data_IF_651906061832
#
_entry.id   IF_651906061832
#
_cell.length_a   1.000
_cell.length_b   1.000
_cell.length_c   1.000
_cell.angle_alpha   90.00
_cell.angle_beta   90.00
_cell.angle_gamma   90.00
#
_symmetry.space_group_name_H-M   'P 1'
#
loop_
_entity.id
_entity.type
_entity.pdbx_description
1 polymer ?
#
# COMPACT_ATOMS: atom_id res chain seq x y z
N UNK A 1 21.88 -7.22 0.09
CA UNK A 1 20.65 -8.42 -0.37
C UNK A 1 19.40 -8.12 0.19
N UNK A 2 18.69 -8.53 -0.56
CA UNK A 2 16.89 -8.37 -0.35
C UNK A 2 16.83 -8.86 0.69
N UNK A 3 15.64 -8.63 1.68
CA UNK A 3 15.47 -9.28 3.19
C UNK A 3 14.01 -8.92 3.08
N UNK A 4 13.30 -9.95 3.33
CA UNK A 4 11.86 -9.62 3.89
C UNK A 4 12.27 -8.67 5.48
N UNK A 5 10.94 -7.89 5.72
CA UNK A 5 11.11 -7.69 7.16
C UNK A 5 10.73 -8.25 8.12
N UNK A 6 11.74 -7.81 9.04
CA UNK A 6 11.61 -8.10 10.37
C UNK A 6 10.17 -9.05 10.87
N UNK A 7 9.22 -8.68 10.54
CA UNK A 7 8.08 -9.02 10.98
C UNK A 7 7.64 -10.14 10.09
N UNK A 8 7.92 -10.39 8.96
CA UNK A 8 7.71 -11.60 8.17
C UNK A 8 8.20 -12.47 8.63
N UNK A 9 9.66 -12.60 9.11
CA UNK A 9 10.57 -13.67 9.44
C UNK A 9 10.02 -13.40 11.31
N UNK A 10 9.41 -12.85 11.98
CA UNK A 10 9.44 -13.39 13.33
C UNK A 10 7.83 -14.19 12.94
N UNK A 11 7.14 -13.75 11.99
CA UNK A 11 5.47 -14.69 11.54
C UNK A 11 5.64 -16.10 10.85
N UNK A 12 7.06 -15.57 10.30
CA UNK A 12 7.16 -16.96 9.44
C UNK A 12 6.55 -16.57 8.34
N UNK A 13 5.47 -16.17 7.76
CA UNK A 13 4.62 -15.99 7.09
C UNK A 13 4.07 -14.67 6.29
N UNK A 14 3.71 -14.47 5.18
CA UNK A 14 3.24 -13.39 4.54
C UNK A 14 1.81 -12.96 4.63
N UNK A 15 1.28 -11.96 4.63
CA UNK A 15 -0.20 -11.82 5.41
C UNK A 15 -0.80 -12.47 3.92
N UNK A 16 -2.27 -13.56 4.53
CA UNK A 16 -2.75 -14.68 4.06
C UNK A 16 -2.22 -15.67 4.38
N UNK A 17 -0.94 -15.54 4.66
CA UNK A 17 -0.43 -17.08 5.40
C UNK A 17 0.37 -18.11 4.47
N UNK A 18 0.93 -17.42 3.40
CA UNK A 18 2.06 -17.73 2.42
C UNK A 18 3.14 -18.11 3.33
N UNK A 19 4.01 -19.28 3.40
CA UNK A 19 4.85 -19.60 4.30
C UNK A 19 6.28 -18.81 3.64
N UNK A 20 6.84 -18.27 4.40
CA UNK A 20 8.01 -17.73 3.62
C UNK A 20 8.95 -18.42 2.75
N UNK A 21 8.96 -19.98 3.16
CA UNK A 21 10.15 -20.71 2.37
C UNK A 21 9.66 -21.17 1.33
N UNK A 22 8.66 -21.06 0.49
CA UNK A 22 8.05 -21.14 0.04
C UNK A 22 8.34 -20.30 -1.53
N UNK A 23 8.72 -19.25 -0.94
CA UNK A 23 8.80 -17.94 -2.05
C UNK A 23 9.85 -17.43 -2.43
N UNK A 24 10.56 -17.36 -3.62
CA UNK A 24 11.73 -17.11 -3.68
C UNK A 24 12.53 -15.33 -3.18
N UNK A 25 13.38 -15.65 -3.22
CA UNK A 25 14.13 -14.31 -2.31
C UNK A 25 13.94 -13.22 -2.78
N UNK A 26 13.76 -13.21 -4.10
CA UNK A 26 13.58 -11.73 -5.02
C UNK A 26 11.84 -11.22 -4.38
N UNK A 27 10.62 -12.33 -4.38
CA UNK A 27 9.73 -12.54 -4.06
C UNK A 27 9.36 -12.04 -3.13
N UNK A 28 9.87 -12.77 -1.88
CA UNK A 28 9.69 -12.72 -0.79
C UNK A 28 9.82 -10.83 -0.33
N UNK A 29 10.77 -10.21 -1.00
CA UNK A 29 10.73 -8.78 -0.67
C UNK A 29 10.02 -7.98 -0.92
N UNK A 30 9.58 -8.63 -2.37
CA UNK A 30 8.35 -7.66 -2.96
C UNK A 30 6.43 -7.91 -2.32
N UNK A 31 6.72 -9.30 -1.60
CA UNK A 31 5.59 -9.66 -0.95
C UNK A 31 5.56 -8.99 0.40
N UNK A 32 7.00 -8.50 1.43
CA UNK A 32 6.93 -8.01 2.60
C UNK A 32 6.99 -6.76 2.50
N UNK A 33 7.08 -6.05 1.03
CA UNK A 33 6.55 -4.19 0.82
C UNK A 33 5.31 -4.21 0.72
N UNK A 34 4.81 -4.92 -0.38
CA UNK A 34 3.42 -4.98 -0.56
C UNK A 34 2.64 -5.09 1.18
N UNK A 35 2.72 -5.67 2.03
CA UNK A 35 2.23 -5.92 3.30
C UNK A 35 2.44 -5.04 3.90
N UNK A 36 3.75 -4.59 4.39
CA UNK A 36 3.92 -3.25 4.98
C UNK A 36 3.54 -2.48 4.71
N UNK A 37 3.12 -1.79 3.10
CA UNK A 37 2.30 -1.02 2.34
C UNK A 37 0.88 -0.82 2.88
N UNK A 38 0.06 -2.18 2.47
CA UNK A 38 -1.08 -2.41 3.22
C UNK A 38 -1.48 -2.36 4.65
N UNK A 39 -0.47 -2.34 5.46
CA UNK A 39 -0.60 -2.07 6.93
C UNK A 39 -0.65 -1.09 7.02
N UNK A 40 0.20 0.10 7.00
CA UNK A 40 0.43 1.49 6.68
C UNK A 40 -0.90 1.86 6.43
N UNK A 41 -1.67 1.57 4.77
CA UNK A 41 -2.98 2.36 4.31
C UNK A 41 -3.79 2.00 5.03
N UNK A 42 -3.81 0.43 5.86
CA UNK A 42 -5.06 0.12 6.78
C UNK A 42 -4.87 1.15 7.72
N UNK A 43 -3.78 1.41 8.80
CA UNK A 43 -3.79 1.82 9.87
C UNK A 43 -4.24 3.72 9.92
N UNK A 44 -4.85 4.22 10.85
CA UNK A 44 -5.39 5.43 11.16
C UNK A 44 -3.62 6.25 11.87
N UNK A 45 -3.36 7.53 11.70
CA UNK A 45 -2.78 8.30 12.06
C UNK A 45 -3.25 8.24 13.24
N UNK A 46 -2.53 8.60 14.62
CA UNK A 46 -2.94 8.72 15.66
C UNK A 46 -3.30 7.43 16.86
N UNK A 47 -3.53 6.09 16.07
CA UNK A 47 -3.46 5.20 16.38
C UNK A 47 -2.47 4.45 17.52
N UNK A 48 -1.21 4.79 16.76
CA UNK A 48 -0.13 4.13 17.40
C UNK A 48 0.55 5.52 18.45
N UNK A 49 0.54 5.35 19.89
CA UNK A 49 0.85 6.29 21.53
C UNK A 49 2.03 6.76 20.75
N UNK A 50 2.98 5.81 20.62
CA UNK A 50 4.78 6.21 20.22
C UNK A 50 4.88 6.65 18.79
N UNK A 51 3.63 6.34 17.71
CA UNK A 51 4.03 6.57 16.36
C UNK A 51 2.86 7.47 16.06
N UNK A 52 2.56 8.95 16.32
CA UNK A 52 1.20 9.49 16.08
C UNK A 52 0.79 9.63 14.61
N UNK A 53 2.42 9.63 13.48
CA UNK A 53 2.25 9.82 12.41
C UNK A 53 2.25 8.89 10.91
N UNK A 54 2.17 7.75 12.35
CA UNK A 54 2.04 6.15 11.47
C UNK A 54 0.68 5.76 10.53
N UNK A 55 0.49 5.92 9.58
CA UNK A 55 -0.75 5.38 8.86
C UNK A 55 -1.47 6.81 8.46
N UNK A 56 -2.67 6.37 7.74
CA UNK A 56 -2.92 7.63 7.13
C UNK A 56 -3.76 8.45 7.85
N UNK A 57 -3.63 9.77 7.57
CA UNK A 57 -4.63 10.92 8.07
C UNK A 57 -6.36 10.84 7.69
N UNK A 58 -6.71 11.37 8.73
CA UNK A 58 -8.46 11.38 8.23
C UNK A 58 -8.82 11.69 7.05
N UNK A 59 -8.88 11.07 6.05
CA UNK A 59 -9.26 10.87 4.44
C UNK A 59 -10.45 11.05 4.12
N UNK A 60 -11.72 11.67 5.51
CA UNK A 60 -13.00 12.08 5.13
C UNK A 60 -13.35 13.42 5.18
N UNK A 61 -12.10 14.18 6.00
CA UNK A 61 -11.75 15.90 5.30
C UNK A 61 -10.51 15.90 4.62
N UNK A 62 -9.75 15.37 3.90
CA UNK A 62 -9.50 15.44 2.34
C UNK A 62 -10.09 15.49 1.20
N UNK A 63 -11.02 14.44 1.19
CA UNK A 63 -11.73 14.07 0.41
C UNK A 63 -12.76 15.45 0.24
N UNK A 64 -13.68 15.94 1.17
CA UNK A 64 -14.82 16.39 0.99
C UNK A 64 -14.04 17.94 0.79
N UNK A 65 -13.20 18.18 0.21
CA UNK A 65 -12.33 19.18 -0.19
C UNK A 65 -12.41 19.54 -1.72
N UNK A 66 -13.24 19.06 -2.70
CA UNK A 66 -13.30 19.32 -4.09
C UNK A 66 -11.98 19.92 -5.01
N UNK A 67 -11.84 19.39 -5.91
CA UNK A 67 -10.57 18.62 -6.89
C UNK A 67 -9.40 18.75 -6.35
N UNK A 68 -8.94 19.67 -5.36
CA UNK A 68 -7.61 20.03 -5.05
C UNK A 68 -7.08 18.94 -3.92
N UNK A 69 -8.54 18.06 -3.47
CA UNK A 69 -8.04 16.82 -2.42
C UNK A 69 -7.40 16.02 -2.87
N UNK A 70 -7.53 15.78 -4.65
CA UNK A 70 -6.53 14.23 -5.02
C UNK A 70 -5.45 14.60 -5.19
N UNK A 71 -4.84 15.51 -5.19
CA UNK A 71 -3.12 15.77 -5.27
C UNK A 71 -2.75 15.59 -3.85
N UNK A 72 -3.46 16.43 -3.07
CA UNK A 72 -3.32 16.45 -1.36
C UNK A 72 -2.89 15.11 -1.00
N UNK A 73 -4.24 13.69 -1.77
CA UNK A 73 -4.25 12.55 -1.07
C UNK A 73 -2.98 11.63 -1.61
N UNK A 74 -2.64 11.71 -2.82
CA UNK A 74 -1.48 11.86 -3.93
C UNK A 74 -0.16 11.94 -2.94
N UNK A 75 -0.21 12.81 -2.32
CA UNK A 75 1.51 13.65 -1.78
C UNK A 75 1.50 13.23 -0.38
N UNK A 76 0.01 12.94 0.07
CA UNK A 76 0.48 12.06 1.61
C UNK A 76 0.28 11.04 1.58
N UNK A 77 -0.10 10.06 0.58
CA UNK A 77 0.41 9.01 0.43
C UNK A 77 1.65 8.57 -0.01
N UNK A 78 2.31 9.34 -0.67
CA UNK A 78 3.77 9.00 -0.97
C UNK A 78 4.38 9.39 0.17
N UNK A 79 4.14 10.56 0.86
CA UNK A 79 5.22 10.94 1.76
C UNK A 79 5.17 10.09 2.81
N UNK A 80 4.21 9.28 3.29
CA UNK A 80 3.99 8.04 4.52
C UNK A 80 4.90 7.29 4.06
N UNK A 81 4.32 6.78 2.81
CA UNK A 81 4.70 5.38 2.35
C UNK A 81 6.16 5.31 2.29
N UNK A 82 6.84 6.62 1.63
CA UNK A 82 8.53 7.13 1.26
C UNK A 82 9.08 7.03 2.97
N UNK A 83 8.31 7.44 4.20
CA UNK A 83 8.56 7.46 5.27
C UNK A 83 8.85 6.27 5.98
N UNK A 84 7.65 5.12 6.14
CA UNK A 84 7.94 4.33 6.55
C UNK A 84 7.77 3.18 6.11
N UNK A 85 8.54 3.07 4.45
CA UNK A 85 8.83 2.09 3.65
C UNK A 85 9.90 1.62 3.08
N UNK A 86 11.16 2.66 3.55
CA UNK A 86 12.40 3.07 2.76
C UNK A 86 13.02 2.24 1.61
N UNK A 87 12.51 0.46 1.46
CA UNK A 87 12.70 0.02 0.41
C UNK A 87 12.10 0.75 -0.89
N UNK A 88 11.60 1.35 -0.63
CA UNK A 88 10.40 2.11 -2.31
C UNK A 88 11.65 2.87 -2.48
N UNK A 89 12.19 3.03 -3.52
CA UNK A 89 13.20 4.20 -3.89
C UNK A 89 12.06 5.18 -4.57
N UNK A 90 11.41 5.25 -5.48
CA UNK A 90 9.93 5.60 -5.83
C UNK A 90 8.57 5.54 -6.11
N UNK A 91 7.51 6.44 -5.95
CA UNK A 91 6.36 6.15 -5.58
C UNK A 91 5.85 7.08 -6.72
N UNK A 92 4.78 6.19 -8.11
CA UNK A 92 4.09 7.44 -8.41
C UNK A 92 2.61 6.69 -7.91
N UNK A 93 1.64 7.47 -7.57
CA UNK A 93 0.43 7.05 -7.25
C UNK A 93 -0.54 8.01 -8.02
N UNK A 94 -1.60 7.19 -8.95
CA UNK A 94 -2.14 7.73 -9.81
C UNK A 94 -3.71 7.35 -9.78
N UNK A 95 -4.74 8.71 -9.55
CA UNK A 95 -5.87 8.37 -9.36
C UNK A 95 -6.63 7.64 -10.79
N UNK A 96 -7.29 6.74 -10.52
CA UNK A 96 -7.77 6.12 -11.78
C UNK A 96 -9.02 6.79 -11.47
N UNK A 97 -9.96 7.15 -13.08
CA UNK A 97 -11.18 7.59 -12.77
C UNK A 97 -12.06 6.47 -12.40
N UNK A 98 -13.06 6.33 -11.80
CA UNK A 98 -14.01 5.41 -11.42
C UNK A 98 -14.83 5.29 -12.15
N UNK A 99 -15.49 5.85 -13.13
CA UNK A 99 -16.39 5.57 -14.48
C UNK A 99 -16.13 4.73 -15.02
N UNK A 100 -15.01 4.04 -14.94
CA UNK A 100 -15.40 2.18 -16.10
C UNK A 100 -16.27 1.72 -14.80
N UNK A 101 -17.53 1.17 -15.65
CA UNK A 101 -18.40 0.18 -14.95
C UNK A 101 -17.79 -1.11 -15.27
N UNK A 102 -17.83 -1.58 -13.87
CA UNK A 102 -17.16 -3.16 -13.90
C UNK A 102 -17.41 -3.95 -14.70
N UNK A 103 -18.24 -4.05 -15.83
CA UNK A 103 -18.53 -5.41 -17.03
C UNK A 103 -18.09 -4.83 -18.29
N UNK A 104 -16.99 -4.26 -18.08
CA UNK A 104 -16.22 -4.14 -19.91
C UNK A 104 -15.00 -4.77 -19.67
N UNK A 105 -14.66 -5.84 -19.06
CA UNK A 105 -13.52 -6.17 -19.19
C UNK A 105 -13.66 -7.56 -19.68
N UNK A 106 -14.16 -7.70 -20.59
CA UNK A 106 -14.01 -8.90 -21.41
C UNK A 106 -14.12 -9.00 -22.98
N UNK A 107 -13.49 -8.62 -23.96
CA UNK A 107 -14.09 -8.95 -25.13
C UNK A 107 -13.29 -10.59 -25.54
N UNK A 108 -14.84 -11.10 -25.15
CA UNK A 108 -15.16 -12.64 -25.99
C UNK A 108 -14.94 -12.44 -27.06
N UNK A 109 -13.75 -12.76 -27.78
CA UNK A 109 -13.38 -13.53 -28.94
C UNK A 109 -14.11 -14.32 -29.25
N UNK A 110 -15.72 -14.25 -30.33
CA UNK A 110 -16.26 -15.25 -30.57
C UNK A 110 -16.05 -15.10 -32.12
N UNK A 111 -15.30 -16.19 -32.51
CA UNK A 111 -15.74 -16.79 -33.70
C UNK A 111 -15.33 -15.71 -35.26
#
# INVERSE_FOLDING_TARGET
MPRPSLYDILYGNFAGGLDLNTVSETDQVILSVLDNMQRILNCRAGTLAHLPDYGLPDMTAILQGMPASAHQLMSTLSAVLLKYEPRLQRIAVVMLDQHAPANCAMPLMRS
#
